data_IF_352931908217
#
_entry.id   IF_352931908217
#
_cell.length_a   1.000
_cell.length_b   1.000
_cell.length_c   1.000
_cell.angle_alpha   90.00
_cell.angle_beta   90.00
_cell.angle_gamma   90.00
#
_symmetry.space_group_name_H-M   'P 1'
#
loop_
_entity.id
_entity.type
_entity.pdbx_description
1 polymer ?
#
# COMPACT_ATOMS: atom_id res chain seq x y z
N UNK A 1 -1.29 9.89 -24.84
CA UNK A 1 -2.18 8.68 -24.63
C UNK A 1 -2.85 9.34 -23.66
N UNK A 2 -4.23 9.85 -24.13
CA UNK A 2 -5.07 10.49 -23.64
C UNK A 2 -6.05 9.26 -23.02
N UNK A 3 -6.54 9.40 -21.83
CA UNK A 3 -7.59 8.68 -21.57
C UNK A 3 -8.87 9.26 -21.59
N UNK A 4 -10.04 8.97 -21.92
CA UNK A 4 -10.89 9.84 -22.71
C UNK A 4 -11.79 10.48 -21.10
N UNK A 5 -12.34 11.45 -21.52
CA UNK A 5 -13.05 12.61 -20.24
C UNK A 5 -14.39 11.75 -19.96
N UNK A 6 -14.67 10.60 -20.33
CA UNK A 6 -15.47 9.91 -20.52
C UNK A 6 -15.18 8.61 -19.10
N UNK A 7 -13.82 7.84 -18.87
CA UNK A 7 -13.24 7.41 -18.34
C UNK A 7 -13.15 7.17 -16.83
N UNK A 8 -13.76 6.56 -16.12
CA UNK A 8 -13.92 6.45 -14.73
C UNK A 8 -12.55 6.75 -13.52
N UNK A 9 -11.57 7.29 -15.01
CA UNK A 9 -10.16 6.76 -13.95
C UNK A 9 -10.19 5.36 -12.95
N UNK A 10 -10.80 4.36 -13.22
CA UNK A 10 -10.53 3.25 -12.33
C UNK A 10 -11.16 3.17 -11.65
N UNK A 11 -12.35 3.84 -11.35
CA UNK A 11 -13.16 3.94 -10.30
C UNK A 11 -14.01 2.28 -9.86
N UNK A 12 -14.07 2.44 -8.35
CA UNK A 12 -14.27 0.44 -7.78
C UNK A 12 -13.69 -0.42 -8.61
N UNK A 13 -12.37 -0.26 -8.98
CA UNK A 13 -11.43 -0.94 -9.40
C UNK A 13 -10.58 -1.12 -8.09
N UNK A 14 -9.91 -2.70 -7.66
CA UNK A 14 -9.08 -2.80 -6.64
C UNK A 14 -8.06 -3.20 -7.37
N UNK A 15 -6.41 -2.61 -7.00
CA UNK A 15 -5.36 -3.23 -7.81
C UNK A 15 -4.48 -3.85 -6.39
N UNK A 16 -4.13 -5.13 -6.45
CA UNK A 16 -3.07 -6.05 -5.50
C UNK A 16 -2.01 -5.60 -6.38
N UNK A 17 -1.01 -5.67 -5.16
CA UNK A 17 0.54 -5.34 -5.75
C UNK A 17 1.06 -6.20 -4.17
N UNK A 18 2.25 -7.03 -5.28
CA UNK A 18 2.78 -8.15 -4.29
C UNK A 18 4.56 -7.32 -4.29
N UNK A 19 4.69 -7.17 -3.23
CA UNK A 19 6.00 -6.24 -3.18
C UNK A 19 6.87 -6.47 -1.66
N UNK A 20 7.65 -5.54 -1.30
CA UNK A 20 8.39 -5.93 -0.08
C UNK A 20 7.54 -5.10 0.98
N UNK A 21 6.18 -3.97 0.72
CA UNK A 21 5.35 -3.82 1.76
C UNK A 21 5.02 -2.65 1.35
N UNK A 22 4.09 -1.89 2.25
CA UNK A 22 3.58 -0.48 1.78
C UNK A 22 3.84 0.58 3.47
N UNK A 23 4.15 2.29 2.99
CA UNK A 23 4.32 2.90 3.82
C UNK A 23 3.26 3.82 4.09
N UNK A 24 2.25 3.50 4.57
CA UNK A 24 0.67 3.70 4.86
C UNK A 24 0.26 5.22 5.03
N UNK A 25 0.99 5.75 6.04
CA UNK A 25 0.99 7.28 6.68
C UNK A 25 1.53 8.49 5.08
N UNK A 26 2.26 7.70 4.25
CA UNK A 26 2.43 8.32 2.86
C UNK A 26 1.39 8.99 2.54
N UNK A 27 1.40 10.60 2.32
CA UNK A 27 0.48 11.18 1.51
C UNK A 27 -0.19 10.76 0.10
N UNK A 28 0.60 9.67 -0.14
CA UNK A 28 -0.10 9.10 -1.55
C UNK A 28 -0.75 8.74 -1.24
N UNK A 29 -1.29 7.75 -0.14
CA UNK A 29 -2.40 6.80 0.79
C UNK A 29 -3.59 7.56 1.24
N UNK A 30 -3.12 9.30 0.91
CA UNK A 30 -4.77 10.05 1.70
C UNK A 30 -5.94 9.41 0.84
N UNK A 31 -6.77 8.89 2.29
CA UNK A 31 -8.23 8.78 1.58
C UNK A 31 -9.09 10.10 0.96
N UNK A 32 -8.97 10.90 1.39
CA UNK A 32 -9.38 12.79 1.04
C UNK A 32 -10.40 12.55 -0.34
N UNK A 33 -11.76 12.16 -0.25
CA UNK A 33 -12.56 12.31 -1.48
C UNK A 33 -13.31 10.79 -2.32
N UNK A 34 -11.87 10.31 -1.42
CA UNK A 34 -12.68 7.88 -1.42
C UNK A 34 -13.84 8.16 -0.41
N UNK A 35 -14.93 7.62 -2.09
CA UNK A 35 -15.85 6.90 -1.55
C UNK A 35 -15.96 5.63 -0.75
N UNK A 36 -16.95 5.07 0.11
CA UNK A 36 -17.14 3.57 0.79
C UNK A 36 -16.07 2.82 0.06
N UNK A 37 -15.13 1.75 0.80
CA UNK A 37 -15.09 0.55 0.78
C UNK A 37 -15.87 -0.24 -0.63
N UNK A 38 -15.81 -0.32 -1.63
CA UNK A 38 -16.77 -1.23 -2.46
C UNK A 38 -17.12 -2.58 -1.59
N UNK A 39 -18.50 -2.91 -1.70
CA UNK A 39 -19.25 -4.22 -0.92
C UNK A 39 -18.82 -5.45 -1.36
N UNK A 40 -17.99 -5.51 -3.03
CA UNK A 40 -17.96 -6.57 -3.06
C UNK A 40 -16.47 -7.12 -2.48
N UNK A 41 -15.06 -5.80 -1.56
CA UNK A 41 -14.40 -6.11 -1.09
C UNK A 41 -14.92 -6.93 0.19
N UNK A 42 -13.49 -8.06 -0.04
CA UNK A 42 -13.86 -9.48 1.42
C UNK A 42 -12.06 -9.43 1.86
N UNK A 43 -11.24 -8.63 1.86
CA UNK A 43 -9.70 -8.47 2.25
C UNK A 43 -9.51 -8.49 3.36
N UNK A 44 -8.48 -8.09 4.10
CA UNK A 44 -8.53 -7.59 5.11
C UNK A 44 -7.47 -6.95 5.33
N UNK A 45 -7.41 -6.11 6.42
CA UNK A 45 -5.74 -5.53 7.02
C UNK A 45 -5.04 -6.54 8.17
N UNK A 46 -3.91 -7.33 8.02
CA UNK A 46 -3.92 -8.23 8.61
C UNK A 46 -2.70 -7.09 9.92
N UNK A 47 -2.67 -7.55 10.79
CA UNK A 47 -1.91 -6.84 11.97
C UNK A 47 0.17 -7.58 11.74
N UNK A 48 1.04 -6.78 12.11
CA UNK A 48 2.16 -6.89 12.32
C UNK A 48 2.97 -6.27 12.96
N UNK A 49 3.81 -6.44 12.75
CA UNK A 49 4.87 -5.80 13.53
C UNK A 49 4.71 -4.39 13.01
N UNK A 50 5.22 -3.05 13.65
CA UNK A 50 4.83 -1.63 13.19
C UNK A 50 3.78 -1.53 12.24
N UNK A 51 2.59 -2.34 12.05
CA UNK A 51 1.68 -2.05 11.32
C UNK A 51 0.39 -2.63 12.24
N UNK A 52 -0.87 -1.62 12.39
CA UNK A 52 -2.07 -1.79 12.57
C UNK A 52 -3.20 -1.63 11.71
N UNK A 53 -4.21 -2.74 11.89
CA UNK A 53 -5.29 -2.60 10.62
C UNK A 53 -5.92 -1.06 10.86
N UNK A 54 -5.69 -0.46 11.68
CA UNK A 54 -6.33 1.04 11.76
C UNK A 54 -5.62 2.08 10.57
N UNK A 55 -4.66 1.14 10.08
CA UNK A 55 -3.51 1.86 9.14
C UNK A 55 -4.07 1.62 7.81
N UNK A 56 -5.06 0.95 7.78
CA UNK A 56 -5.77 0.75 5.90
C UNK A 56 -7.10 1.84 6.28
N UNK A 57 -7.31 2.40 5.17
CA UNK A 57 -8.37 3.53 4.85
C UNK A 57 -9.30 3.25 3.86
N UNK A 58 -9.52 4.27 3.12
CA UNK A 58 -10.70 4.25 2.20
C UNK A 58 -9.87 4.05 0.71
N UNK A 59 -8.61 4.19 0.74
CA UNK A 59 -7.30 4.27 -0.08
C UNK A 59 -6.60 2.97 0.16
N UNK A 60 -6.18 2.36 1.16
CA UNK A 60 -5.63 1.25 1.20
C UNK A 60 -6.35 0.18 1.94
N UNK A 61 -7.02 -0.05 1.14
CA UNK A 61 -8.34 -1.00 1.82
C UNK A 61 -8.10 -2.49 2.63
N UNK A 62 -6.50 -2.67 2.43
CA UNK A 62 -6.68 -4.34 2.21
C UNK A 62 -5.00 -4.26 2.69
N UNK A 63 -4.18 -5.07 3.43
CA UNK A 63 -2.70 -5.55 3.58
C UNK A 63 -2.65 -6.86 4.10
N UNK A 64 -1.89 -7.73 3.02
CA UNK A 64 -1.36 -8.69 3.85
C UNK A 64 0.41 -9.27 3.69
N UNK A 65 0.87 -9.71 4.72
CA UNK A 65 2.26 -10.60 4.32
C UNK A 65 2.20 -11.87 4.52
N UNK A 66 3.05 -12.33 3.58
CA UNK A 66 3.36 -13.65 3.01
C UNK A 66 5.08 -14.30 3.60
N UNK A 67 4.76 -14.75 5.04
CA UNK A 67 5.79 -15.46 5.35
C UNK A 67 5.94 -17.06 5.01
N UNK A 68 7.07 -17.24 4.56
CA UNK A 68 7.51 -18.95 4.53
C UNK A 68 8.17 -19.29 5.59
N UNK A 69 7.53 -20.66 6.04
CA UNK A 69 8.22 -20.80 7.25
C UNK A 69 9.35 -21.20 7.50
N UNK A 70 11.01 -20.53 6.86
CA UNK A 70 11.79 -20.53 6.72
C UNK A 70 12.93 -19.93 8.63
N UNK A 71 12.74 -21.27 9.23
CA UNK A 71 12.95 -20.46 10.81
C UNK A 71 14.97 -20.48 10.79
N UNK A 72 15.34 -20.60 9.97
CA UNK A 72 17.10 -20.60 9.86
C UNK A 72 17.52 -19.67 9.50
N UNK A 73 16.94 -18.53 8.61
CA UNK A 73 17.75 -17.33 8.23
C UNK A 73 17.05 -15.62 8.47
N UNK A 74 16.26 -15.53 9.44
CA UNK A 74 15.65 -14.32 9.21
C UNK A 74 16.84 -13.40 10.24
N UNK A 75 17.03 -12.93 10.14
CA UNK A 75 17.85 -11.36 10.61
C UNK A 75 17.15 -10.49 11.07
N UNK A 76 17.24 -9.83 12.11
CA UNK A 76 17.06 -9.20 13.08
C UNK A 76 16.14 -7.73 12.17
N UNK A 77 16.59 -7.74 11.12
CA UNK A 77 15.82 -6.68 10.01
C UNK A 77 14.68 -7.05 9.43
N UNK A 78 14.65 -8.40 9.45
CA UNK A 78 13.56 -8.89 8.66
C UNK A 78 12.02 -8.84 9.77
N UNK A 79 11.41 -8.03 9.62
CA UNK A 79 10.49 -7.62 10.29
C UNK A 79 8.92 -8.27 9.76
N UNK A 80 8.46 -8.65 10.99
CA UNK A 80 7.08 -9.63 10.70
C UNK A 80 5.94 -8.40 10.27
N UNK A 81 6.35 -7.48 8.87
CA UNK A 81 5.71 -6.44 9.21
C UNK A 81 5.35 -6.07 7.69
N UNK A 82 3.96 -5.67 7.51
CA UNK A 82 3.48 -4.51 6.36
C UNK A 82 4.34 -3.58 6.04
N UNK A 83 4.79 -2.63 6.86
CA UNK A 83 5.95 -1.69 6.74
C UNK A 83 6.73 -2.44 5.88
N UNK A 84 6.95 -1.18 4.94
CA UNK A 84 7.87 -0.99 3.69
C UNK A 84 9.08 -0.60 4.55
N UNK A 85 10.10 -1.28 4.58
CA UNK A 85 11.75 -0.92 4.64
C UNK A 85 12.08 -0.59 3.77
N UNK A 86 12.24 -1.06 2.81
CA UNK A 86 13.12 -1.22 1.40
C UNK A 86 12.56 0.51 0.49
N UNK A 87 11.29 0.60 0.40
CA UNK A 87 10.76 1.83 -0.25
C UNK A 87 10.55 1.23 -2.07
N UNK A 88 10.62 0.22 -1.87
CA UNK A 88 10.21 -0.35 -3.58
C UNK A 88 8.75 -0.51 -3.62
N UNK A 89 8.02 -1.21 -2.80
CA UNK A 89 6.81 -1.71 -3.06
C UNK A 89 5.82 -0.36 -2.55
N UNK A 90 5.98 0.77 -1.67
CA UNK A 90 5.72 2.26 -1.78
C UNK A 90 6.04 2.89 -2.94
N UNK A 91 6.70 2.70 -3.57
CA UNK A 91 6.98 3.31 -4.79
C UNK A 91 6.43 2.59 -6.03
N UNK A 92 6.00 1.69 -6.09
CA UNK A 92 5.39 0.84 -6.91
C UNK A 92 3.60 0.96 -6.76
N UNK A 93 3.22 1.37 -5.61
CA UNK A 93 2.20 1.15 -5.02
C UNK A 93 1.52 2.97 -5.77
N UNK A 94 2.99 4.01 -5.54
CA UNK A 94 2.33 5.29 -5.50
C UNK A 94 2.00 5.16 -7.20
N UNK A 95 2.89 4.57 -8.02
CA UNK A 95 3.22 4.80 -9.56
C UNK A 95 1.71 4.20 -9.84
N UNK A 96 1.51 2.68 -9.46
CA UNK A 96 0.14 2.27 -9.79
C UNK A 96 -0.87 3.09 -9.82
N UNK A 97 -1.09 3.33 -8.56
CA UNK A 97 -2.52 3.92 -7.77
C UNK A 97 -2.57 5.21 -6.75
N UNK A 98 -1.22 5.84 -6.53
CA UNK A 98 -1.34 7.11 -5.10
C UNK A 98 -2.36 8.13 -6.20
N UNK A 99 -2.73 9.22 -4.99
CA UNK A 99 -3.58 10.16 -4.60
C UNK A 99 -2.80 11.52 -5.31
N UNK A 100 -3.44 11.85 -5.93
CA UNK A 100 -2.36 13.53 -6.31
C UNK A 100 -1.84 14.29 -5.11
N UNK A 101 -0.02 14.06 -4.85
CA UNK A 101 0.48 15.14 -4.09
C UNK A 101 0.36 15.97 -4.20
N UNK A 102 0.18 17.77 -3.70
CA UNK A 102 0.55 18.54 -4.19
C UNK A 102 2.12 18.98 -3.72
N UNK A 103 3.23 19.47 -4.45
CA UNK A 103 4.65 18.96 -4.06
C UNK A 103 4.58 20.43 -3.18
N UNK A 104 5.33 20.90 -2.13
CA UNK A 104 5.47 21.59 -1.55
C UNK A 104 6.89 21.75 -0.25
N UNK A 105 8.15 21.35 -0.76
CA UNK A 105 9.38 21.23 -0.55
C UNK A 105 9.52 19.39 0.24
N UNK A 106 9.68 18.83 -0.88
CA UNK A 106 9.67 17.35 -0.43
C UNK A 106 11.00 17.10 -0.11
N UNK A 107 11.24 16.19 1.24
CA UNK A 107 12.29 15.07 1.54
C UNK A 107 11.72 14.07 1.68
N UNK A 108 12.18 12.98 0.37
CA UNK A 108 11.42 11.43 0.01
C UNK A 108 12.09 10.96 0.55
N UNK A 109 11.59 10.68 1.73
CA UNK A 109 12.65 9.51 2.61
C UNK A 109 11.87 8.05 2.19
N UNK A 110 12.61 7.19 1.70
CA UNK A 110 12.77 5.93 1.72
C UNK A 110 13.31 5.35 2.73
N UNK A 111 13.02 4.91 3.89
CA UNK A 111 13.62 3.94 4.56
C UNK A 111 14.13 2.52 3.84
N UNK A 112 15.41 2.20 4.92
CA UNK A 112 16.23 0.58 4.20
C UNK A 112 16.30 -0.02 5.42
N UNK A 113 15.78 -1.59 5.03
CA UNK A 113 15.38 -2.40 5.63
C UNK A 113 14.90 -3.64 5.37
N UNK A 114 14.68 -4.96 5.79
CA UNK A 114 14.50 -6.39 5.34
C UNK A 114 13.32 -6.61 4.67
N UNK A 115 13.80 -7.95 4.14
CA UNK A 115 12.83 -8.12 3.24
C UNK A 115 11.41 -9.63 3.26
N UNK A 116 9.82 -9.46 3.42
CA UNK A 116 9.14 -9.58 3.20
C UNK A 116 8.19 -9.58 2.13
N UNK A 117 8.19 -10.45 1.85
CA UNK A 117 7.07 -10.31 0.77
C UNK A 117 5.26 -10.17 1.31
N UNK A 118 5.12 -8.78 1.23
CA UNK A 118 3.64 -8.14 1.30
C UNK A 118 2.78 -8.19 0.21
N UNK A 119 1.20 -8.49 0.32
CA UNK A 119 0.46 -7.97 -0.68
C UNK A 119 -0.33 -6.94 -0.25
N UNK A 120 -0.82 -5.72 -0.78
CA UNK A 120 -1.41 -4.18 -0.37
C UNK A 120 -2.28 -4.08 -1.97
N UNK A 121 -3.26 -3.55 -1.27
CA UNK A 121 -5.26 -3.35 -2.14
C UNK A 121 -4.95 -2.06 -2.36
N UNK A 122 -4.85 -1.45 -2.96
CA UNK A 122 -5.88 -0.50 -3.51
C UNK A 122 -6.48 0.10 -4.39
N UNK A 123 -7.78 0.91 -3.55
CA UNK A 123 -8.89 1.41 -4.38
C UNK A 123 -8.51 2.35 -5.03
N UNK A 124 -9.14 2.69 -6.46
CA UNK A 124 -8.88 3.86 -7.37
C UNK A 124 -9.83 4.64 -7.20
N UNK A 125 -9.49 5.86 -7.98
CA UNK A 125 -10.75 7.17 -7.73
C UNK A 125 -12.04 7.03 -8.12
N UNK A 126 -12.48 7.54 -7.43
CA UNK A 126 -14.24 7.69 -8.02
C UNK A 126 -14.55 8.58 -9.08
#
# INVERSE_FOLDING_TARGET
MELSRNSTFGEDIIIGITDSGIWPESSSFDDSGYGPIPSRWKGICEEGEQFNAEQCNRKLIGARYYMKERREHFTMEDYRSLCDSFGHGTHCAFIAAGSPVRLQGIRVAMRMGASCLSCCYLQDFT
#
